data_IF_933074156920
#
_entry.id   IF_933074156920
#
_cell.length_a   1.000
_cell.length_b   1.000
_cell.length_c   1.000
_cell.angle_alpha   90.00
_cell.angle_beta   90.00
_cell.angle_gamma   90.00
#
_symmetry.space_group_name_H-M   'P 1'
#
loop_
_entity.id
_entity.type
_entity.pdbx_description
1 polymer ?
#
# COMPACT_ATOMS: atom_id res chain seq x y z
N UNK A 1 0.09 1.70 -22.42
CA UNK A 1 1.71 1.86 -23.30
C UNK A 1 2.07 3.18 -22.89
N UNK A 2 1.58 4.38 -22.92
CA UNK A 2 1.46 6.21 -22.80
C UNK A 2 1.49 6.03 -21.12
N UNK A 3 0.79 6.02 -20.76
CA UNK A 3 0.06 6.02 -19.40
C UNK A 3 1.43 5.44 -18.34
N UNK A 4 2.00 4.20 -18.69
CA UNK A 4 3.06 3.47 -18.15
C UNK A 4 4.39 3.85 -18.52
N UNK A 5 4.51 4.68 -19.56
CA UNK A 5 6.04 5.08 -20.15
C UNK A 5 5.90 6.76 -19.11
N UNK A 6 5.04 7.55 -19.40
CA UNK A 6 4.75 8.74 -18.39
C UNK A 6 4.92 8.68 -16.78
N UNK A 7 4.33 7.55 -16.75
CA UNK A 7 4.46 7.17 -14.80
C UNK A 7 6.04 6.56 -14.78
N UNK A 8 6.64 5.73 -15.62
CA UNK A 8 8.08 5.74 -15.66
C UNK A 8 9.12 6.98 -15.68
N UNK A 9 8.65 8.29 -16.14
CA UNK A 9 9.39 9.27 -16.53
C UNK A 9 8.92 10.23 -15.05
N UNK A 10 7.70 9.89 -14.86
CA UNK A 10 7.79 10.63 -13.07
C UNK A 10 8.34 10.39 -12.52
N UNK A 11 7.99 8.91 -12.28
CA UNK A 11 9.04 7.86 -11.09
C UNK A 11 10.56 8.21 -11.07
N UNK A 12 10.90 8.28 -12.34
CA UNK A 12 12.53 8.74 -12.39
C UNK A 12 12.89 10.02 -12.05
N UNK A 13 12.16 10.98 -12.66
CA UNK A 13 12.28 12.37 -11.97
C UNK A 13 12.50 12.55 -10.63
N UNK A 14 11.52 12.12 -9.91
CA UNK A 14 11.11 12.54 -8.47
C UNK A 14 11.96 11.58 -7.77
N UNK A 15 12.44 9.64 -8.19
CA UNK A 15 13.49 9.27 -7.78
C UNK A 15 14.87 10.41 -7.84
N UNK A 16 15.72 10.65 -8.98
CA UNK A 16 16.61 11.15 -9.07
C UNK A 16 16.80 12.77 -8.62
N UNK A 17 15.71 12.95 -8.15
CA UNK A 17 15.15 14.04 -6.67
C UNK A 17 15.47 13.96 -6.11
N UNK A 18 15.89 12.79 -5.08
CA UNK A 18 15.59 12.20 -3.56
C UNK A 18 14.30 12.38 -3.23
N UNK A 19 12.85 12.26 -3.90
CA UNK A 19 11.51 12.73 -3.27
C UNK A 19 11.54 11.42 -2.43
N UNK A 20 10.53 11.24 -1.77
CA UNK A 20 9.96 10.32 -1.20
C UNK A 20 8.62 9.60 -2.14
N UNK A 21 8.80 8.51 -2.49
CA UNK A 21 8.27 7.60 -3.12
C UNK A 21 6.88 6.72 -2.74
N UNK A 22 5.47 6.65 -2.30
CA UNK A 22 4.86 5.46 -1.90
C UNK A 22 4.13 5.09 -2.90
N UNK A 23 3.73 3.57 -3.17
CA UNK A 23 3.10 2.94 -4.00
C UNK A 23 2.44 2.04 -3.24
N UNK A 24 1.01 1.72 -3.77
CA UNK A 24 0.33 0.70 -2.80
C UNK A 24 -0.17 -0.09 -3.94
N UNK A 25 -0.35 -1.67 -3.76
CA UNK A 25 -1.27 -2.47 -4.65
C UNK A 25 -1.91 -3.51 -4.24
N UNK A 26 -2.31 -4.41 -4.84
CA UNK A 26 -3.12 -4.99 -4.40
C UNK A 26 -2.79 -6.53 -4.64
N UNK A 27 -1.59 -6.44 -5.27
CA UNK A 27 -0.73 -7.80 -5.72
C UNK A 27 1.04 -6.93 -5.39
N UNK A 28 1.76 -8.17 -5.13
CA UNK A 28 3.14 -7.45 -5.03
C UNK A 28 3.63 -7.82 -6.55
N UNK A 29 4.51 -6.71 -6.76
CA UNK A 29 5.43 -6.36 -7.99
C UNK A 29 5.19 -7.19 -9.14
N UNK A 30 5.89 -8.58 -9.06
CA UNK A 30 5.60 -9.60 -9.69
C UNK A 30 4.55 -9.88 -10.13
N UNK A 31 3.40 -9.71 -9.63
CA UNK A 31 1.93 -10.27 -10.19
C UNK A 31 1.55 -9.31 -10.50
N UNK A 32 1.84 -7.77 -11.07
CA UNK A 32 0.85 -6.70 -11.84
C UNK A 32 0.92 -6.57 -13.13
N UNK A 33 -0.43 -7.39 -13.38
CA UNK A 33 -0.11 -7.79 -14.52
C UNK A 33 -1.24 -6.78 -15.62
N UNK A 34 -0.94 -5.51 -16.99
CA UNK A 34 0.10 -6.06 -17.43
C UNK A 34 1.08 -4.90 -17.60
N UNK A 35 2.05 -4.94 -16.11
CA UNK A 35 2.63 -3.95 -16.14
C UNK A 35 4.03 -4.29 -16.74
N UNK A 36 4.82 -2.84 -17.39
CA UNK A 36 6.35 -3.45 -18.09
C UNK A 36 7.18 -4.02 -16.74
N UNK A 37 8.15 -5.29 -17.25
CA UNK A 37 9.55 -5.33 -16.52
C UNK A 37 10.36 -4.73 -15.96
N UNK A 38 10.83 -3.43 -16.77
CA UNK A 38 11.12 -2.41 -16.47
C UNK A 38 11.12 -1.15 -14.93
N UNK A 39 9.03 -1.74 -15.01
CA UNK A 39 8.57 -0.72 -13.72
C UNK A 39 8.62 -1.54 -12.27
N UNK A 40 8.29 -2.87 -12.68
CA UNK A 40 8.83 -4.21 -11.36
C UNK A 40 10.19 -3.81 -11.10
N UNK A 41 10.91 -4.19 -11.69
CA UNK A 41 12.48 -3.54 -11.46
C UNK A 41 12.35 -2.40 -10.65
N UNK A 42 11.68 -1.40 -10.78
CA UNK A 42 11.99 0.21 -9.66
C UNK A 42 11.29 -0.28 -8.68
N UNK A 43 10.14 -1.43 -8.81
CA UNK A 43 9.19 -1.32 -7.63
C UNK A 43 9.78 -1.98 -6.16
N UNK A 44 11.09 -2.89 -6.88
CA UNK A 44 11.80 -4.02 -5.95
C UNK A 44 12.83 -3.16 -5.05
N UNK A 45 13.34 -2.06 -6.22
CA UNK A 45 14.74 -1.58 -5.65
C UNK A 45 14.19 -1.18 -4.67
N UNK A 46 12.55 -0.54 -3.93
CA UNK A 46 12.11 -0.17 -2.46
C UNK A 46 12.29 -0.79 -1.56
N UNK A 47 11.57 -0.50 -0.83
CA UNK A 47 11.32 -1.51 0.69
C UNK A 47 9.63 -1.68 0.04
N UNK A 48 9.70 -2.58 0.20
CA UNK A 48 8.69 -3.77 -0.29
C UNK A 48 8.19 -4.65 0.90
N UNK A 49 6.68 -4.06 1.28
CA UNK A 49 6.70 -4.54 2.83
C UNK A 49 5.05 -5.55 2.10
N UNK A 50 4.53 -5.98 2.59
CA UNK A 50 3.18 -6.76 2.79
C UNK A 50 2.35 -6.54 3.49
N UNK A 51 0.77 -6.12 3.53
CA UNK A 51 -0.23 -5.85 4.21
C UNK A 51 -0.88 -7.30 4.41
N UNK A 52 -0.46 -7.77 5.78
CA UNK A 52 -1.21 -9.02 6.12
C UNK A 52 -2.41 -8.93 6.83
N UNK A 53 -3.59 -9.52 6.45
CA UNK A 53 -4.86 -9.98 7.81
C UNK A 53 -4.52 -9.63 9.33
N UNK A 54 -4.81 -8.75 10.26
CA UNK A 54 -4.50 -8.76 11.00
C UNK A 54 -5.01 -10.06 11.92
N UNK A 55 -4.25 -10.48 13.07
CA UNK A 55 -4.78 -11.14 14.02
C UNK A 55 -6.09 -10.79 14.96
N UNK A 56 -6.56 -11.45 15.50
CA UNK A 56 -8.11 -11.42 16.29
C UNK A 56 -7.75 -10.15 17.29
N UNK A 57 -6.67 -10.08 18.18
CA UNK A 57 -6.74 -9.10 19.19
C UNK A 57 -6.37 -7.46 18.32
N UNK A 58 -5.39 -7.64 17.22
CA UNK A 58 -5.35 -6.86 16.27
C UNK A 58 -6.70 -5.98 15.82
N UNK A 59 -7.49 -7.02 15.30
CA UNK A 59 -9.13 -6.74 14.61
C UNK A 59 -9.50 -5.58 15.65
N UNK A 60 -9.45 -6.38 16.85
CA UNK A 60 -10.46 -5.95 18.09
C UNK A 60 -9.72 -3.95 18.39
N UNK A 61 -8.62 -4.12 18.33
CA UNK A 61 -7.89 -2.79 18.35
C UNK A 61 -8.46 -1.86 17.44
N UNK A 62 -8.59 -2.32 16.05
CA UNK A 62 -9.02 -1.73 14.99
C UNK A 62 -10.21 -1.37 14.91
N UNK A 63 -11.27 -2.66 15.38
CA UNK A 63 -12.37 -1.86 15.86
C UNK A 63 -12.67 -0.91 16.95
N UNK A 64 -12.39 -1.14 18.29
CA UNK A 64 -12.29 -0.11 19.26
C UNK A 64 -11.80 1.60 18.67
N UNK A 65 -10.60 1.16 18.27
CA UNK A 65 -10.20 2.75 16.99
C UNK A 65 -11.87 2.87 16.46
N UNK A 66 -11.92 2.63 15.36
CA UNK A 66 -12.96 2.74 14.64
C UNK A 66 -14.42 3.38 15.36
N UNK A 67 -14.66 2.45 16.41
CA UNK A 67 -15.69 3.10 16.99
C UNK A 67 -15.61 4.36 18.10
N UNK A 68 -14.44 4.71 18.93
CA UNK A 68 -14.03 5.51 19.45
C UNK A 68 -13.88 7.05 18.17
N UNK A 69 -13.55 7.08 17.08
CA UNK A 69 -13.56 7.79 15.59
C UNK A 69 -15.13 8.23 15.52
N UNK A 70 -16.47 7.56 15.37
CA UNK A 70 -17.23 7.50 14.73
C UNK A 70 -18.20 7.65 16.10
N UNK A 71 -17.77 7.77 17.46
CA UNK A 71 -18.76 7.98 18.86
C UNK A 71 -19.69 6.97 19.18
N UNK A 72 -19.41 6.21 18.46
CA UNK A 72 -19.96 4.81 18.75
C UNK A 72 -19.80 4.00 20.04
N UNK A 73 -20.73 3.95 21.17
CA UNK A 73 -20.85 3.37 22.28
C UNK A 73 -21.00 1.59 21.96
N UNK A 74 -20.03 0.99 22.20
CA UNK A 74 -19.99 -0.58 21.39
C UNK A 74 -19.63 -1.02 22.78
N UNK A 75 -20.32 -2.33 23.52
CA UNK A 75 -19.89 -2.90 24.29
C UNK A 75 -19.03 -3.77 24.37
N UNK A 76 -18.01 -4.07 25.49
CA UNK A 76 -16.59 -4.56 25.14
C UNK A 76 -16.66 -6.42 24.56
N UNK A 77 -18.36 -7.15 24.87
CA UNK A 77 -18.73 -8.31 24.67
C UNK A 77 -19.36 -8.29 23.34
N UNK A 78 -19.27 -7.54 22.56
CA UNK A 78 -19.84 -7.40 21.29
C UNK A 78 -18.93 -7.12 20.14
N UNK A 79 -17.73 -6.60 20.46
CA UNK A 79 -16.12 -6.37 20.01
C UNK A 79 -15.48 -7.45 19.78
#
# INVERSE_FOLDING_TARGET
ESTQEEFFHTFNSLHDAKKQIGISSDKPPKDIHPIEERLVSRFEWGLVTDIQPPDLETRIAILKKKAAIKNYDIPDDVV
#
